data_IF_248998289473
#
_entry.id   IF_248998289473
#
_cell.length_a   1.000
_cell.length_b   1.000
_cell.length_c   1.000
_cell.angle_alpha   90.00
_cell.angle_beta   90.00
_cell.angle_gamma   90.00
#
_symmetry.space_group_name_H-M   'P 1'
#
loop_
_entity.id
_entity.type
_entity.pdbx_description
1 polymer ?
#
# COMPACT_ATOMS: atom_id res chain seq x y z
N UNK A 1 7.89 2.93 -7.84
CA UNK A 1 7.49 2.18 -6.92
C UNK A 1 6.49 2.93 -5.72
N UNK A 2 5.76 3.10 -5.32
CA UNK A 2 4.92 3.79 -4.37
C UNK A 2 5.73 3.25 -2.85
N UNK A 3 6.17 3.82 -2.27
CA UNK A 3 6.47 2.67 -1.09
C UNK A 3 5.57 3.37 0.34
N UNK A 4 5.67 3.16 1.22
CA UNK A 4 5.11 3.35 2.55
C UNK A 4 4.51 5.44 2.49
N UNK A 5 5.70 5.99 2.44
CA UNK A 5 5.31 7.69 2.22
C UNK A 5 4.41 7.87 1.44
N UNK A 6 4.90 7.76 0.36
CA UNK A 6 3.67 8.23 -0.92
C UNK A 6 2.36 7.38 -0.86
N UNK A 7 2.09 5.76 -0.23
CA UNK A 7 0.75 5.48 -0.39
C UNK A 7 0.54 6.60 0.88
N UNK A 8 1.52 6.86 2.59
CA UNK A 8 0.64 7.92 3.34
C UNK A 8 0.40 9.14 2.27
N UNK A 9 0.93 9.63 1.78
CA UNK A 9 0.33 10.87 1.27
C UNK A 9 -0.92 10.97 0.62
N UNK A 10 -0.76 9.85 -0.13
CA UNK A 10 -1.98 9.80 -1.08
C UNK A 10 -3.23 9.73 -0.50
N UNK A 11 -2.95 8.33 0.90
CA UNK A 11 -4.08 8.52 1.60
C UNK A 11 -4.55 9.43 2.32
N UNK A 12 -3.47 10.34 3.05
CA UNK A 12 -4.15 11.92 3.89
C UNK A 12 -4.35 12.62 3.06
N UNK A 13 -4.22 12.80 1.68
CA UNK A 13 -4.51 13.73 0.78
C UNK A 13 -6.13 13.39 0.01
N UNK A 14 -6.19 11.91 -0.44
CA UNK A 14 -7.65 11.89 -0.10
C UNK A 14 -8.46 11.78 0.70
N UNK A 15 -8.29 11.25 1.97
CA UNK A 15 -9.02 11.23 3.15
C UNK A 15 -10.35 12.59 3.32
N UNK A 16 -9.71 13.33 3.48
CA UNK A 16 -10.45 14.74 3.41
C UNK A 16 -11.60 14.86 2.29
N UNK A 17 -11.06 14.60 1.65
CA UNK A 17 -12.14 14.84 0.39
C UNK A 17 -12.99 13.10 -0.65
N UNK A 18 -12.95 11.79 0.26
CA UNK A 18 -13.51 11.19 0.19
C UNK A 18 -14.36 10.32 0.91
N UNK A 19 -14.08 10.52 2.36
CA UNK A 19 -14.62 9.77 3.43
C UNK A 19 -15.98 10.44 3.50
N UNK A 20 -16.75 9.94 3.90
CA UNK A 20 -18.04 10.07 3.44
C UNK A 20 -18.90 10.71 2.62
N UNK A 21 -18.05 10.19 1.27
CA UNK A 21 -19.07 10.19 -0.36
C UNK A 21 -19.35 9.07 -0.48
N UNK A 22 -20.17 9.33 -0.75
CA UNK A 22 -21.26 8.04 -2.27
C UNK A 22 -20.41 7.88 -3.64
N UNK A 23 -20.33 6.51 -4.01
CA UNK A 23 -20.07 6.37 -4.87
C UNK A 23 -21.29 6.02 -5.81
N UNK A 24 -21.21 7.32 -6.46
CA UNK A 24 -22.27 6.99 -7.50
C UNK A 24 -21.93 6.33 -8.86
N UNK A 25 -20.94 5.99 -9.26
CA UNK A 25 -20.76 5.51 -10.40
C UNK A 25 -19.32 4.83 -10.89
N UNK A 26 -19.52 3.80 -11.18
CA UNK A 26 -17.98 3.26 -11.49
C UNK A 26 -17.85 2.81 -12.94
N UNK A 27 -16.43 3.11 -13.43
CA UNK A 27 -16.25 2.33 -14.96
C UNK A 27 -15.05 1.62 -14.53
N UNK A 28 -15.15 0.46 -15.25
CA UNK A 28 -13.76 -0.66 -15.21
C UNK A 28 -13.64 -0.61 -16.93
N UNK A 29 -12.70 0.14 -17.39
CA UNK A 29 -11.67 -0.38 -18.54
C UNK A 29 -10.70 -1.15 -18.85
N UNK A 30 -9.94 -1.68 -17.46
CA UNK A 30 -9.12 -2.84 -17.77
C UNK A 30 -10.05 -3.88 -16.57
N UNK A 31 -10.90 -4.87 -16.79
CA UNK A 31 -11.47 -6.07 -16.15
C UNK A 31 -10.25 -7.02 -15.23
N UNK A 32 -8.99 -6.86 -15.86
CA UNK A 32 -8.31 -7.64 -15.36
C UNK A 32 -7.34 -7.09 -14.21
N UNK A 33 -7.75 -5.48 -13.74
CA UNK A 33 -7.10 -5.05 -12.59
C UNK A 33 -7.64 -5.46 -11.27
N UNK A 34 -9.30 -5.70 -11.73
CA UNK A 34 -9.84 -6.21 -10.23
C UNK A 34 -9.43 -7.72 -10.34
N UNK A 35 -9.40 -8.41 -9.34
CA UNK A 35 -9.15 -9.44 -8.46
C UNK A 35 -10.39 -10.79 -8.85
N UNK A 36 -11.97 -10.09 -8.51
CA UNK A 36 -12.79 -10.42 -8.18
C UNK A 36 -13.38 -10.76 -10.11
N UNK A 37 -14.83 -11.41 -10.14
CA UNK A 37 -15.55 -10.69 -11.20
C UNK A 37 -15.41 -9.27 -11.07
N UNK A 38 -15.49 -8.46 -12.34
CA UNK A 38 -15.82 -7.10 -12.37
C UNK A 38 -17.17 -6.61 -12.14
N UNK A 39 -18.19 -7.40 -12.43
CA UNK A 39 -19.50 -7.40 -12.47
C UNK A 39 -20.16 -7.59 -10.51
N UNK A 40 -19.12 -8.19 -9.80
CA UNK A 40 -19.82 -8.83 -8.43
C UNK A 40 -18.64 -7.19 -7.88
N UNK A 41 -17.52 -7.13 -8.25
CA UNK A 41 -17.01 -6.07 -8.01
C UNK A 41 -17.92 -4.99 -7.82
N UNK A 42 -18.40 -4.13 -9.15
CA UNK A 42 -19.20 -2.94 -9.40
C UNK A 42 -20.88 -3.29 -8.29
N UNK A 43 -21.30 -4.39 -8.45
CA UNK A 43 -22.44 -4.02 -7.90
C UNK A 43 -22.22 -4.48 -5.82
N UNK A 44 -21.39 -4.65 -5.88
CA UNK A 44 -20.69 -4.53 -4.21
C UNK A 44 -20.01 -3.01 -3.89
N UNK A 45 -19.53 -2.24 -4.80
CA UNK A 45 -18.67 -1.34 -4.51
C UNK A 45 -20.10 -0.16 -4.77
N UNK A 46 -20.98 -0.23 -6.14
CA UNK A 46 -21.75 1.06 -6.34
C UNK A 46 -22.63 1.46 -5.33
N UNK A 47 -22.87 2.49 -5.47
CA UNK A 47 -23.95 3.11 -4.32
C UNK A 47 -23.14 3.22 -2.66
N UNK A 48 -22.27 3.10 -2.84
CA UNK A 48 -21.51 2.80 -1.23
C UNK A 48 -20.75 3.89 -0.86
N UNK A 49 -20.80 4.61 0.45
CA UNK A 49 -20.43 5.77 0.90
C UNK A 49 -18.87 4.62 1.31
N UNK A 50 -17.87 5.32 1.05
CA UNK A 50 -16.70 5.67 1.28
C UNK A 50 -16.24 6.12 3.14
N UNK A 51 -16.42 4.78 3.94
CA UNK A 51 -16.56 5.54 5.54
C UNK A 51 -14.91 5.37 6.44
N UNK A 52 -14.04 4.96 5.51
CA UNK A 52 -12.56 5.58 5.83
C UNK A 52 -11.77 4.77 4.36
N UNK A 53 -10.40 5.97 4.58
CA UNK A 53 -9.35 5.57 3.85
C UNK A 53 -8.29 5.42 4.96
N UNK A 54 -7.55 4.06 4.83
CA UNK A 54 -6.38 3.96 5.32
C UNK A 54 -5.28 3.32 4.74
N UNK A 55 -4.28 2.68 5.14
CA UNK A 55 -2.75 2.09 4.58
C UNK A 55 -2.34 0.93 5.66
N UNK A 56 -1.92 -0.11 5.04
CA UNK A 56 -0.95 -1.26 5.61
C UNK A 56 0.31 -1.14 4.99
N UNK A 57 1.47 -1.26 5.21
CA UNK A 57 2.61 -1.13 4.41
C UNK A 57 2.28 -0.30 3.62
N UNK A 58 2.58 -0.92 1.97
CA UNK A 58 1.99 -0.34 0.61
C UNK A 58 0.54 -0.53 -0.11
N UNK A 59 -0.46 -1.31 0.87
CA UNK A 59 -1.54 -1.10 0.75
C UNK A 59 -2.67 -0.03 1.08
N UNK A 60 -3.50 0.18 0.22
CA UNK A 60 -4.19 1.86 0.33
C UNK A 60 -5.67 0.71 0.68
N UNK A 61 -6.54 0.76 1.81
CA UNK A 61 -8.00 0.07 2.03
C UNK A 61 -8.88 1.53 2.20
N UNK A 62 -10.01 1.52 1.55
CA UNK A 62 -10.72 2.13 1.63
C UNK A 62 -12.33 1.11 2.04
N UNK A 63 -12.88 1.26 3.17
CA UNK A 63 -13.75 0.81 3.98
C UNK A 63 -14.96 0.97 3.76
N UNK A 64 -16.13 0.47 3.03
CA UNK A 64 -17.66 1.16 2.77
C UNK A 64 -18.33 0.63 3.37
N UNK A 65 -19.82 1.19 3.69
CA UNK A 65 -20.72 1.21 4.49
C UNK A 65 -21.52 -0.20 4.18
N UNK A 66 -21.03 -0.64 3.94
CA UNK A 66 -21.90 -2.32 3.48
C UNK A 66 -20.98 -3.87 3.89
N UNK A 67 -20.27 -3.30 5.18
CA UNK A 67 -19.19 -4.73 5.43
C UNK A 67 -17.92 -5.26 4.72
N UNK A 68 -18.03 -4.20 3.65
CA UNK A 68 -16.79 -5.01 2.59
C UNK A 68 -15.89 -3.66 2.52
N UNK A 69 -14.43 -3.80 2.25
CA UNK A 69 -13.38 -2.95 2.13
C UNK A 69 -12.63 -3.54 0.46
N UNK A 70 -12.64 -2.07 0.13
CA UNK A 70 -11.80 -1.66 -1.25
C UNK A 70 -9.98 -2.04 -1.11
N UNK A 71 -9.52 -3.39 -0.99
CA UNK A 71 -7.72 -3.10 -1.17
C UNK A 71 -7.37 -2.93 -1.99
N UNK A 72 -6.37 -1.73 -2.41
CA UNK A 72 -5.66 -1.38 -3.32
C UNK A 72 -4.26 -1.64 -3.37
N UNK A 73 -3.62 -2.32 -4.42
CA UNK A 73 -1.99 -2.19 -4.06
C UNK A 73 -1.58 -1.10 -5.66
N UNK A 74 -0.63 -0.06 -5.21
CA UNK A 74 -0.25 0.29 -6.80
C UNK A 74 0.80 0.18 -7.50
N UNK A 75 1.31 -0.46 -7.11
CA UNK A 75 2.51 -1.42 -7.61
C UNK A 75 3.30 -0.29 -7.99
N UNK A 76 4.02 -0.40 -9.27
CA UNK A 76 5.30 0.53 -9.64
C UNK A 76 4.48 1.59 -10.36
N UNK A 77 3.46 2.28 -11.25
CA UNK A 77 3.23 3.27 -11.90
C UNK A 77 1.86 3.49 -11.48
N UNK A 78 0.98 3.19 -10.68
CA UNK A 78 -0.41 2.97 -10.45
C UNK A 78 -0.60 4.23 -9.97
N UNK A 79 -1.63 5.25 -10.25
CA UNK A 79 -1.81 6.38 -9.59
C UNK A 79 -3.30 6.47 -9.33
N UNK A 80 -3.62 7.57 -7.83
CA UNK A 80 -4.90 7.73 -7.92
C UNK A 80 -5.10 9.47 -8.00
N UNK A 81 -5.94 9.66 -9.09
CA UNK A 81 -5.57 11.24 -9.79
C UNK A 81 -7.34 11.48 -8.98
N UNK A 82 -7.75 12.72 -8.28
CA UNK A 82 -8.94 13.09 -8.02
C UNK A 82 -8.97 14.58 -8.13
N UNK A 83 -10.04 14.32 -9.46
CA UNK A 83 -10.50 15.50 -10.50
C UNK A 83 -11.78 15.90 -10.34
N UNK A 84 -12.29 17.36 -10.25
CA UNK A 84 -13.37 18.13 -10.19
C UNK A 84 -14.70 17.76 -11.32
N UNK A 85 -14.26 17.29 -12.47
CA UNK A 85 -15.09 16.70 -13.26
C UNK A 85 -14.58 16.81 -14.65
N UNK A 86 -13.69 17.41 -15.03
CA UNK A 86 -12.96 17.57 -16.66
C UNK A 86 -11.49 16.76 -16.28
N UNK A 87 -11.23 15.73 -16.80
CA UNK A 87 -11.09 15.08 -16.85
C UNK A 87 -10.77 13.67 -18.08
N UNK A 88 -10.52 13.94 -19.09
CA UNK A 88 -9.93 12.65 -20.33
C UNK A 88 -9.67 11.62 -20.12
N UNK A 89 -10.33 10.41 -20.12
CA UNK A 89 -9.48 9.24 -19.63
C UNK A 89 -8.16 8.83 -20.70
N UNK A 90 -7.68 8.88 -20.15
CA UNK A 90 -6.26 8.32 -21.15
C UNK A 90 -6.50 7.16 -21.39
N UNK A 91 -5.74 6.32 -22.53
CA UNK A 91 -5.27 4.73 -22.70
C UNK A 91 -4.85 3.90 -21.36
N UNK A 92 -4.01 4.80 -20.40
CA UNK A 92 -3.79 4.35 -19.30
C UNK A 92 -4.81 4.73 -17.86
N UNK A 93 -5.91 4.97 -18.24
CA UNK A 93 -7.03 4.87 -17.07
C UNK A 93 -7.44 3.27 -17.39
N UNK A 94 -7.71 2.77 -16.22
CA UNK A 94 -8.07 1.24 -16.18
C UNK A 94 -9.53 1.74 -15.08
N UNK A 95 -9.61 2.00 -14.26
CA UNK A 95 -11.14 2.34 -13.54
C UNK A 95 -11.11 3.69 -13.16
N UNK A 96 -12.51 4.17 -12.78
CA UNK A 96 -12.97 5.39 -12.41
C UNK A 96 -13.94 5.35 -11.35
N UNK A 97 -14.20 6.03 -10.38
CA UNK A 97 -14.86 6.02 -9.32
C UNK A 97 -15.61 7.72 -9.31
N UNK A 98 -16.97 7.37 -9.60
CA UNK A 98 -17.58 8.55 -9.96
C UNK A 98 -17.96 8.88 -8.36
N UNK A 99 -18.21 10.44 -8.11
CA UNK A 99 -19.03 10.98 -7.39
C UNK A 99 -19.60 12.38 -7.28
N UNK A 100 -20.51 13.05 -6.28
CA UNK A 100 -21.86 13.73 -6.96
C UNK A 100 -20.93 14.96 -7.19
N UNK A 101 -19.55 15.56 -6.65
CA UNK A 101 -18.95 16.77 -7.18
C UNK A 101 -17.68 16.36 -7.97
N UNK A 102 -17.19 15.32 -7.79
CA UNK A 102 -15.90 15.04 -8.58
C UNK A 102 -15.43 13.47 -8.83
N UNK A 103 -14.79 13.10 -9.07
CA UNK A 103 -14.50 11.30 -9.65
C UNK A 103 -12.80 11.39 -9.31
N UNK A 104 -12.88 9.95 -8.76
CA UNK A 104 -10.73 9.65 -8.97
C UNK A 104 -10.78 8.72 -9.77
N UNK A 105 -9.80 9.14 -10.45
CA UNK A 105 -9.36 8.25 -11.90
C UNK A 105 -8.03 7.25 -10.98
N UNK A 106 -8.31 5.84 -11.36
CA UNK A 106 -6.78 4.54 -11.33
C UNK A 106 -6.35 4.83 -12.42
N UNK A 107 -5.18 5.06 -12.70
CA UNK A 107 -4.09 5.19 -13.81
C UNK A 107 -2.37 4.47 -13.52
N UNK A 108 -2.70 3.61 -14.41
CA UNK A 108 -1.17 2.61 -14.31
C UNK A 108 -1.03 2.16 -16.10
N UNK A 109 0.29 3.12 -15.98
CA UNK A 109 0.92 3.04 -17.04
C UNK A 109 1.15 0.78 -17.59
N UNK A 110 1.41 0.69 -16.96
CA UNK A 110 2.28 -1.11 -16.94
C UNK A 110 1.43 -1.70 -16.54
N UNK A 111 -0.18 -1.52 -16.07
CA UNK A 111 -1.41 -2.57 -15.61
C UNK A 111 -1.11 -3.64 -14.39
N UNK A 112 -0.27 -2.81 -13.85
CA UNK A 112 0.00 -4.01 -12.40
C UNK A 112 -0.39 -4.13 -11.30
N UNK A 113 -1.02 -2.98 -10.97
CA UNK A 113 -1.94 -2.30 -9.29
C UNK A 113 -3.08 -3.65 -9.52
N UNK A 114 -3.36 -3.68 -8.48
CA UNK A 114 -4.86 -4.60 -8.22
C UNK A 114 -6.03 -4.26 -7.06
N UNK A 115 -7.30 -4.34 -7.40
CA UNK A 115 -8.18 -3.80 -6.64
C UNK A 115 -8.38 -5.44 -6.23
N UNK A 116 -8.91 -5.27 -4.55
CA UNK A 116 -9.34 -6.65 -4.28
C UNK A 116 -10.43 -6.82 -3.66
N UNK A 117 -12.05 -7.01 -3.43
CA UNK A 117 -12.88 -6.73 -2.56
C UNK A 117 -13.14 -7.60 -1.70
N UNK A 118 -12.80 -6.88 -0.22
CA UNK A 118 -12.68 -8.12 1.32
C UNK A 118 -13.70 -7.66 2.03
N UNK A 119 -14.16 -8.74 2.92
CA UNK A 119 -14.80 -8.56 3.74
C UNK A 119 -14.38 -7.74 4.57
N UNK A 120 -15.26 -6.72 5.42
CA UNK A 120 -14.30 -5.69 6.49
C UNK A 120 -13.29 -6.44 7.22
N UNK A 121 -14.30 -7.07 8.33
CA UNK A 121 -13.78 -8.34 8.99
C UNK A 121 -13.02 -9.26 9.03
N UNK A 122 -12.39 -9.01 7.48
CA UNK A 122 -11.28 -10.41 7.13
C UNK A 122 -10.45 -9.59 6.69
N UNK A 123 -10.30 -8.28 7.00
CA UNK A 123 -9.11 -7.12 6.22
C UNK A 123 -7.72 -7.70 6.99
N UNK A 124 -7.83 -7.99 8.16
CA UNK A 124 -6.79 -8.49 8.92
C UNK A 124 -5.70 -9.93 8.44
N UNK A 125 -6.92 -10.95 8.14
CA UNK A 125 -6.88 -12.34 7.68
C UNK A 125 -6.24 -12.27 6.29
N UNK A 126 -6.60 -11.20 5.35
CA UNK A 126 -6.09 -11.08 3.98
C UNK A 126 -4.90 -10.63 4.47
N UNK A 127 -4.02 -9.65 4.86
CA UNK A 127 -3.28 -8.89 5.12
C UNK A 127 -1.93 -10.54 5.74
N UNK A 128 -2.60 -11.00 6.62
CA UNK A 128 -1.56 -12.21 6.93
C UNK A 128 -1.16 -13.25 5.72
N UNK A 129 -2.39 -13.15 5.11
CA UNK A 129 -2.35 -14.06 3.69
C UNK A 129 -1.75 -13.68 2.40
N UNK A 130 -1.76 -12.17 2.76
CA UNK A 130 -0.46 -11.72 2.02
C UNK A 130 1.26 -11.68 2.86
N UNK A 131 1.11 -12.42 3.51
CA UNK A 131 2.48 -12.80 4.39
C UNK A 131 3.22 -11.37 4.71
N UNK A 132 2.54 -10.27 5.30
CA UNK A 132 2.88 -9.08 5.22
C UNK A 132 3.52 -9.49 6.91
N UNK A 133 4.56 -8.62 7.32
CA UNK A 133 5.05 -8.23 8.28
C UNK A 133 3.84 -6.88 9.41
N UNK A 134 4.34 -6.45 10.60
CA UNK A 134 3.75 -5.71 11.02
C UNK A 134 4.34 -4.73 10.20
N UNK A 135 3.64 -3.63 9.90
CA UNK A 135 3.96 -2.01 9.02
C UNK A 135 4.69 -2.01 9.76
N UNK A 136 5.65 -0.75 9.03
CA UNK A 136 6.93 -0.14 9.13
C UNK A 136 7.04 0.67 10.54
N UNK A 137 6.27 1.23 10.66
CA UNK A 137 5.84 2.28 11.35
C UNK A 137 5.54 1.90 13.06
N UNK A 138 5.06 0.54 13.07
CA UNK A 138 4.43 0.29 14.31
C UNK A 138 5.02 -1.53 14.38
N UNK A 139 5.81 -1.59 13.94
CA UNK A 139 6.58 -2.94 14.30
C UNK A 139 7.51 -2.67 15.22
N UNK A 140 7.37 -3.89 16.15
CA UNK A 140 8.99 -3.89 17.40
C UNK A 140 10.19 -3.76 16.96
N UNK A 141 10.80 -4.03 17.90
CA UNK A 141 12.60 -4.71 17.51
C UNK A 141 12.10 -6.00 17.91
N UNK A 142 11.68 -6.34 18.91
CA UNK A 142 11.59 -7.74 18.85
C UNK A 142 10.94 -8.49 18.01
N UNK A 143 10.08 -8.01 16.99
CA UNK A 143 9.55 -8.44 15.96
C UNK A 143 10.47 -8.45 15.04
N UNK A 144 10.68 -7.25 15.00
CA UNK A 144 12.12 -7.26 13.49
C UNK A 144 12.77 -7.79 13.59
N UNK A 145 13.65 -8.31 14.83
CA UNK A 145 14.67 -8.93 14.87
C UNK A 145 14.58 -10.49 14.68
N UNK A 146 13.50 -10.83 15.44
CA UNK A 146 13.02 -12.25 15.01
C UNK A 146 12.71 -12.55 13.61
N UNK A 147 12.32 -11.76 13.07
CA UNK A 147 11.75 -11.82 11.60
C UNK A 147 13.49 -11.64 10.70
N UNK A 148 13.95 -10.92 10.84
CA UNK A 148 15.33 -10.62 9.76
C UNK A 148 16.91 -11.52 10.20
N UNK A 149 16.71 -12.16 11.81
CA UNK A 149 17.87 -12.98 11.44
C UNK A 149 16.91 -14.29 11.42
N UNK A 150 15.67 -14.94 10.88
CA UNK A 150 15.44 -15.91 10.13
C UNK A 150 15.76 -16.07 8.55
N UNK A 151 16.42 -14.69 8.10
CA UNK A 151 16.75 -14.91 6.50
C UNK A 151 18.34 -15.02 6.23
N UNK A 152 18.59 -15.95 5.48
CA UNK A 152 19.87 -16.51 4.89
C UNK A 152 20.44 -15.52 3.77
N UNK A 153 20.23 -14.24 3.98
CA UNK A 153 20.76 -13.55 2.46
C UNK A 153 21.11 -12.52 3.12
N UNK A 154 21.41 -11.33 1.79
CA UNK A 154 21.83 -9.85 2.38
C UNK A 154 20.91 -9.10 2.63
N UNK A 155 21.28 -8.01 3.42
CA UNK A 155 21.02 -7.11 4.27
C UNK A 155 19.39 -6.35 3.47
N UNK A 156 19.86 -5.73 2.33
CA UNK A 156 18.72 -5.27 1.25
C UNK A 156 17.66 -5.54 0.74
N UNK A 157 18.21 -7.39 0.47
CA UNK A 157 16.89 -8.08 -0.16
C UNK A 157 16.31 -8.69 1.06
N UNK A 158 16.95 -8.84 2.27
CA UNK A 158 16.03 -8.85 3.52
C UNK A 158 15.36 -7.42 3.94
N UNK A 159 15.85 -6.63 3.69
CA UNK A 159 14.77 -5.06 4.06
C UNK A 159 13.83 -5.08 3.12
N UNK A 160 14.03 -5.55 1.69
CA UNK A 160 12.54 -5.62 0.82
C UNK A 160 11.65 -6.64 0.88
N UNK A 161 11.68 -7.77 1.81
CA UNK A 161 11.05 -8.69 1.90
C UNK A 161 10.25 -7.77 2.77
N UNK A 162 8.91 -7.78 2.36
CA UNK A 162 7.27 -7.50 2.96
C UNK A 162 6.99 -8.45 4.21
N UNK A 163 7.84 -9.42 4.57
CA UNK A 163 7.36 -10.85 5.07
C UNK A 163 8.33 -10.02 6.61
N UNK A 164 9.50 -9.28 6.35
CA UNK A 164 10.64 -8.82 7.36
C UNK A 164 9.14 -7.49 8.05
N UNK A 165 9.47 -6.58 7.33
CA UNK A 165 9.01 -5.13 7.62
C UNK A 165 8.19 -5.05 6.40
N UNK A 166 6.49 -4.27 7.07
CA UNK A 166 5.43 -4.30 5.64
C UNK A 166 5.99 -2.58 5.31
N UNK A 167 6.42 -2.23 4.43
CA UNK A 167 6.49 -0.52 3.78
C UNK A 167 7.64 0.39 3.45
N UNK A 168 8.53 -0.63 3.60
CA UNK A 168 10.10 -0.02 2.99
C UNK A 168 10.07 -0.77 2.25
N UNK A 169 10.90 0.11 0.60
CA UNK A 169 10.55 -0.49 -0.45
C UNK A 169 12.55 0.04 -0.49
N UNK A 170 12.98 -0.03 -2.16
CA UNK A 170 14.02 0.07 -2.94
C UNK A 170 14.59 1.19 -2.23
N UNK A 171 13.89 2.28 -2.66
CA UNK A 171 14.56 4.18 -2.11
C UNK A 171 14.77 4.04 -0.87
N UNK A 172 13.47 3.70 0.14
CA UNK A 172 13.93 3.38 1.83
C UNK A 172 14.82 2.70 2.25
N UNK A 173 14.90 1.57 1.56
CA UNK A 173 16.21 0.62 1.94
C UNK A 173 17.41 1.37 1.51
N UNK A 174 17.66 1.61 0.56
CA UNK A 174 18.96 2.39 0.35
C UNK A 174 19.63 3.28 0.82
N UNK A 175 18.28 4.34 1.10
CA UNK A 175 18.27 5.81 2.25
C UNK A 175 18.69 4.61 3.71
N UNK A 176 18.15 4.03 4.48
CA UNK A 176 18.32 3.60 5.43
C UNK A 176 20.07 2.98 5.87
N UNK A 177 20.29 1.99 4.61
CA UNK A 177 21.52 1.19 4.41
C UNK A 177 22.62 2.42 4.26
N UNK A 178 22.56 3.89 3.42
CA UNK A 178 23.54 4.58 3.59
C UNK A 178 23.48 5.51 5.07
N UNK A 179 22.48 5.86 5.70
CA UNK A 179 22.57 6.68 6.92
C UNK A 179 23.70 5.35 8.26
N UNK A 180 23.17 4.27 7.81
CA UNK A 180 23.66 2.81 8.88
C UNK A 180 25.07 2.82 8.87
N UNK A 181 25.76 3.20 7.65
CA UNK A 181 26.94 2.89 6.57
C UNK A 181 26.81 1.23 6.38
N UNK A 182 25.70 0.46 6.58
CA UNK A 182 25.81 -1.10 6.29
C UNK A 182 25.71 -0.89 4.06
N UNK A 183 26.33 -2.22 4.22
CA UNK A 183 26.63 -2.30 2.23
C UNK A 183 25.18 -3.34 2.63
N UNK A 184 24.50 -2.88 1.06
CA UNK A 184 23.55 -3.54 0.80
C UNK A 184 23.86 -5.49 0.83
N UNK A 185 25.27 -5.66 0.39
CA UNK A 185 25.42 -7.05 0.95
C UNK A 185 26.15 -7.26 2.21
N UNK A 186 25.61 -6.66 3.04
CA UNK A 186 26.00 -7.16 4.65
C UNK A 186 25.61 -8.38 5.16
N UNK A 187 25.76 -9.14 5.18
CA UNK A 187 25.16 -10.36 5.33
C UNK A 187 24.53 -10.75 6.77
N UNK A 188 22.59 -10.78 6.82
CA UNK A 188 22.10 -10.66 7.40
C UNK A 188 22.62 -11.51 9.20
N UNK A 189 23.17 -12.73 9.08
CA UNK A 189 23.75 -13.91 9.89
C UNK A 189 24.72 -13.07 10.63
N UNK A 190 25.15 -11.85 10.42
CA UNK A 190 26.33 -11.02 10.89
C UNK A 190 26.21 -9.58 11.57
N UNK A 191 24.93 -9.41 11.65
CA UNK A 191 24.27 -8.50 12.42
C UNK A 191 24.04 -8.58 13.71
N UNK A 192 25.02 -7.56 14.72
CA UNK A 192 24.70 -7.38 16.15
C UNK A 192 23.08 -7.22 16.53
N UNK A 193 22.78 -7.29 17.71
CA UNK A 193 21.38 -6.70 18.68
C UNK A 193 20.96 -5.41 18.57
N UNK A 194 22.28 -4.75 18.82
CA UNK A 194 22.31 -3.50 18.52
C UNK A 194 22.16 -2.79 16.79
N UNK A 195 23.20 -3.32 16.12
CA UNK A 195 22.82 -2.71 14.51
C UNK A 195 21.72 -3.29 14.20
N UNK A 196 20.58 -4.19 14.22
CA UNK A 196 19.41 -4.54 14.04
C UNK A 196 18.38 -3.28 14.71
N UNK A 197 18.75 -2.94 16.63
CA UNK A 197 17.78 -1.78 17.28
C UNK A 197 18.59 -0.20 16.08
N UNK A 198 19.46 -0.59 15.95
CA UNK A 198 19.76 1.25 14.97
C UNK A 198 19.31 0.71 13.86
N UNK A 199 19.18 -0.04 13.28
CA UNK A 199 18.95 -0.19 11.36
C UNK A 199 16.95 -0.14 11.53
N UNK A 200 16.48 -0.42 12.23
CA UNK A 200 15.27 -0.32 12.53
C UNK A 200 14.69 1.04 13.29
N UNK A 201 15.30 1.59 14.15
CA UNK A 201 15.31 3.18 14.30
C UNK A 201 15.19 3.87 13.49
N UNK A 202 16.40 3.65 12.69
CA UNK A 202 17.33 4.85 10.83
C UNK A 202 15.73 4.59 10.49
N UNK A 203 15.27 3.14 9.91
CA UNK A 203 14.09 2.86 8.75
C UNK A 203 12.88 3.96 9.36
N UNK A 204 12.68 3.58 10.71
CA UNK A 204 11.80 4.46 10.99
C UNK A 204 11.36 5.91 10.98
N UNK A 205 12.65 6.32 10.98
CA UNK A 205 13.59 7.80 10.90
C UNK A 205 12.89 7.87 9.38
N UNK A 206 13.65 7.53 8.41
CA UNK A 206 13.52 7.54 7.10
C UNK A 206 12.28 7.82 6.74
N UNK A 207 12.10 7.31 7.01
CA UNK A 207 10.04 6.90 6.41
C UNK A 207 9.17 8.29 7.04
N UNK A 208 9.38 8.43 8.16
CA UNK A 208 8.69 9.52 8.77
C UNK A 208 9.32 10.84 8.27
N UNK A 209 10.66 10.91 7.73
CA UNK A 209 11.35 12.63 7.28
C UNK A 209 11.08 12.68 5.54
N UNK A 210 10.50 11.63 5.45
CA UNK A 210 10.13 11.50 4.03
C UNK A 210 8.44 12.07 3.50
#
# INVERSE_FOLDING_TARGET
MPELPEVETIVRGLAPKIEGQKIRDLKIYYPKIVRENPAIFQKKVLQQKIEKIWRYGKYIFLDLDNDYTIGLHLRMTGQLIWVERVYPADKHTHLELYFDTFKLIYRDVRKFGRFELIQTKQVLEYIKQKKLATDALEITEVEFSKNLTKKKTYLKAALLDQTIIAGLGNIYVDETLMREKLSPKFPVAKLSQSQIRSLLKTAKQVLKEA
#
